data_IF_840503878156
#
_entry.id   IF_840503878156
#
_cell.length_a   1.000
_cell.length_b   1.000
_cell.length_c   1.000
_cell.angle_alpha   90.00
_cell.angle_beta   90.00
_cell.angle_gamma   90.00
#
_symmetry.space_group_name_H-M   'P 1'
#
loop_
_entity.id
_entity.type
_entity.pdbx_description
1 polymer ?
#
# COMPACT_ATOMS: atom_id res chain seq x y z
N UNK A 1 -11.50 12.00 6.86
CA UNK A 1 -11.30 10.77 7.06
C UNK A 1 -9.95 10.42 6.88
N UNK A 2 -9.22 10.49 8.30
CA UNK A 2 -7.89 10.25 8.73
C UNK A 2 -7.30 9.02 8.29
N UNK A 3 -6.17 9.05 7.44
CA UNK A 3 -5.04 7.75 7.12
C UNK A 3 -5.06 6.71 8.55
N UNK A 4 -5.24 5.75 8.48
CA UNK A 4 -4.80 4.21 9.44
C UNK A 4 -3.24 5.11 10.22
N UNK A 5 -3.12 4.85 11.09
CA UNK A 5 -2.08 4.90 11.67
C UNK A 5 -1.14 4.02 11.74
N UNK A 6 -0.38 3.83 10.85
CA UNK A 6 0.89 2.89 10.64
C UNK A 6 1.80 3.11 11.27
N UNK A 7 2.66 2.24 11.42
CA UNK A 7 4.16 2.21 11.94
C UNK A 7 4.58 2.47 10.98
N UNK A 8 5.98 2.66 11.71
CA UNK A 8 7.23 3.06 10.61
C UNK A 8 7.58 1.32 9.85
N UNK A 9 7.43 0.88 10.00
CA UNK A 9 8.05 -0.98 9.73
C UNK A 9 6.57 -1.25 8.61
N UNK A 10 5.99 -0.86 8.73
CA UNK A 10 4.27 -1.28 7.89
C UNK A 10 4.18 -0.72 6.61
N UNK A 11 5.21 1.06 7.17
CA UNK A 11 5.07 2.15 5.88
C UNK A 11 5.92 1.77 4.92
N UNK A 12 7.20 1.23 5.51
CA UNK A 12 8.34 0.55 4.84
C UNK A 12 8.11 -0.38 4.17
N UNK A 13 7.29 -1.66 4.47
CA UNK A 13 6.62 -2.73 3.68
C UNK A 13 5.71 -2.54 2.70
N UNK A 14 4.85 -1.13 3.31
CA UNK A 14 3.74 -0.54 2.01
C UNK A 14 4.22 -0.48 0.52
N UNK A 15 5.47 0.29 1.04
CA UNK A 15 5.92 1.36 0.02
C UNK A 15 6.92 0.02 -0.81
N UNK A 16 7.65 -1.13 -0.33
CA UNK A 16 8.39 -1.98 -1.36
C UNK A 16 7.22 -2.57 -1.72
N UNK A 17 6.24 -3.10 -1.52
CA UNK A 17 5.24 -4.00 -2.17
C UNK A 17 4.20 -2.98 -3.11
N UNK A 18 4.35 -1.98 -2.93
CA UNK A 18 3.88 -0.30 -4.05
C UNK A 18 4.66 -0.83 -5.07
N UNK A 19 6.12 -0.34 -5.03
CA UNK A 19 7.03 -0.67 -5.67
C UNK A 19 7.17 -1.67 -7.01
N UNK A 20 7.02 -2.89 -6.29
CA UNK A 20 6.82 -4.34 -6.82
C UNK A 20 5.54 -3.93 -7.87
N UNK A 21 4.58 -3.92 -7.26
CA UNK A 21 3.46 -3.72 -7.94
C UNK A 21 3.48 -2.39 -9.20
N UNK A 22 4.09 -1.56 -8.60
CA UNK A 22 4.33 0.00 -9.91
C UNK A 22 5.13 -0.99 -11.36
N UNK A 23 6.49 -1.88 -10.82
CA UNK A 23 7.48 -2.10 -11.43
C UNK A 23 6.86 -3.35 -12.67
N UNK A 24 5.92 -4.28 -11.91
CA UNK A 24 4.82 -4.92 -12.85
C UNK A 24 3.43 -4.58 -13.56
N UNK A 25 3.68 -2.82 -13.21
CA UNK A 25 2.81 -2.36 -14.29
C UNK A 25 1.21 -2.65 -13.64
N UNK A 26 1.01 -3.31 -12.57
CA UNK A 26 -0.17 -3.77 -12.15
C UNK A 26 -1.07 -2.19 -11.80
N UNK A 27 -0.16 -1.19 -11.06
CA UNK A 27 -0.99 -0.05 -10.54
C UNK A 27 0.09 1.14 -11.42
N UNK A 28 -0.89 2.40 -11.31
CA UNK A 28 -0.24 3.27 -11.60
C UNK A 28 -0.60 4.49 -10.56
N UNK A 29 0.28 6.07 -10.70
CA UNK A 29 -0.19 6.76 -10.18
C UNK A 29 -1.57 7.51 -10.37
N UNK A 30 -2.53 8.06 -9.71
CA UNK A 30 -4.08 8.11 -10.17
C UNK A 30 -3.97 10.01 -9.30
N UNK A 31 -4.62 10.83 -9.99
CA UNK A 31 -5.00 12.12 -9.75
C UNK A 31 -6.37 12.55 -8.98
N UNK A 32 -6.98 11.01 -8.90
CA UNK A 32 -8.45 11.23 -8.80
C UNK A 32 -9.03 11.76 -7.38
N UNK A 33 -10.05 12.77 -6.88
CA UNK A 33 -10.32 13.70 -6.17
C UNK A 33 -10.58 12.03 -5.01
N UNK A 34 -10.67 10.81 -5.20
CA UNK A 34 -11.68 10.17 -4.58
C UNK A 34 -9.89 8.74 -4.21
N UNK A 35 -9.87 8.60 -2.76
CA UNK A 35 -8.91 7.65 -2.26
C UNK A 35 -9.82 6.74 -1.43
N UNK A 36 -9.10 5.38 -1.70
CA UNK A 36 -9.80 4.27 -0.51
C UNK A 36 -8.36 3.74 0.34
N UNK A 37 -8.66 3.67 1.51
CA UNK A 37 -8.17 3.00 2.21
C UNK A 37 -7.15 1.87 2.27
N UNK A 38 -6.05 1.40 2.38
CA UNK A 38 -5.46 0.50 1.82
C UNK A 38 -5.10 -0.19 3.48
N UNK A 39 -5.34 -1.81 3.73
CA UNK A 39 -4.16 -2.06 4.55
C UNK A 39 -3.37 -3.63 4.26
N UNK A 40 -2.80 -3.22 5.39
CA UNK A 40 -1.53 -4.23 5.39
C UNK A 40 -1.91 -5.55 6.03
N UNK A 41 -2.06 -6.59 5.62
CA UNK A 41 -2.23 -8.06 6.06
C UNK A 41 -0.91 -8.87 5.83
N UNK A 42 -0.64 -9.28 7.14
CA UNK A 42 0.50 -10.55 6.91
C UNK A 42 -0.37 -11.59 7.16
N UNK A 43 0.27 -12.34 5.44
CA UNK A 43 -0.29 -13.71 5.71
C UNK A 43 -0.05 -15.21 6.10
N UNK A 44 -0.74 -15.65 6.68
CA UNK A 44 -0.24 -16.95 7.59
C UNK A 44 0.44 -17.90 6.28
N UNK A 45 1.57 -18.11 7.00
CA UNK A 45 2.49 -19.50 6.12
C UNK A 45 1.83 -20.61 5.80
N UNK A 46 2.10 -20.51 4.45
CA UNK A 46 1.56 -22.00 4.03
C UNK A 46 2.36 -23.31 5.06
#
# INVERSE_FOLDING_TARGET
MAPYRMSASELNELNKQLEELLEKSFVRPSVSPWGAPVLLVKKKEG
#
